data_IF_225388780937
#
_entry.id   IF_225388780937
#
_cell.length_a   1.000
_cell.length_b   1.000
_cell.length_c   1.000
_cell.angle_alpha   90.00
_cell.angle_beta   90.00
_cell.angle_gamma   90.00
#
_symmetry.space_group_name_H-M   'P 1'
#
loop_
_entity.id
_entity.type
_entity.pdbx_description
1 polymer ?
#
# COMPACT_ATOMS: atom_id res chain seq x y z
N UNK A 1 4.07 -12.89 14.50
CA UNK A 1 5.02 -11.97 13.11
C UNK A 1 3.40 -11.78 12.52
N UNK A 2 3.54 -10.49 11.77
CA UNK A 2 2.55 -10.03 11.41
C UNK A 2 2.66 -10.52 9.83
N UNK A 3 1.40 -11.02 8.79
CA UNK A 3 1.49 -11.31 7.25
C UNK A 3 1.01 -10.23 6.51
N UNK A 4 2.09 -10.47 5.34
CA UNK A 4 1.70 -9.07 4.06
C UNK A 4 1.26 -9.87 3.21
N UNK A 5 0.15 -9.62 2.12
CA UNK A 5 0.35 -9.98 1.12
C UNK A 5 1.17 -9.79 -0.01
N UNK A 6 0.91 -10.20 -1.10
CA UNK A 6 1.94 -9.49 -2.51
C UNK A 6 0.64 -8.50 -3.35
N UNK A 7 0.98 -7.30 -3.34
CA UNK A 7 -0.23 -6.80 -4.50
C UNK A 7 -0.53 -7.18 -5.76
N UNK A 8 -1.88 -6.96 -6.15
CA UNK A 8 -2.23 -7.85 -7.22
C UNK A 8 -2.70 -9.31 -7.50
N UNK A 9 -2.57 -9.59 -6.03
CA UNK A 9 -2.91 -11.31 -5.57
C UNK A 9 -3.90 -11.14 -4.88
N UNK A 10 -4.77 -12.36 -4.72
CA UNK A 10 -6.40 -12.47 -4.07
C UNK A 10 -6.23 -11.94 -2.47
N UNK A 11 -4.65 -12.15 -2.10
CA UNK A 11 -4.17 -12.34 -0.87
C UNK A 11 -3.65 -11.09 -0.66
N UNK A 12 -3.94 -9.71 -1.41
CA UNK A 12 -3.16 -8.76 -1.13
C UNK A 12 -3.70 -7.90 0.31
N UNK A 13 -2.59 -7.75 0.90
CA UNK A 13 -2.73 -6.43 2.29
C UNK A 13 -3.40 -4.84 1.03
N UNK A 14 -4.15 -4.26 1.28
CA UNK A 14 -5.00 -3.40 0.38
C UNK A 14 -4.98 -1.93 1.33
N UNK A 15 -4.39 -0.89 0.90
CA UNK A 15 -4.40 0.51 1.88
C UNK A 15 -5.27 1.40 0.89
N UNK A 16 -5.70 1.99 1.72
CA UNK A 16 -6.79 3.51 0.15
C UNK A 16 -6.61 4.60 0.94
N UNK A 17 -5.89 5.29 0.25
CA UNK A 17 -5.36 6.84 0.43
C UNK A 17 -6.87 7.87 0.61
N UNK A 18 -7.16 8.80 1.68
CA UNK A 18 -7.93 9.65 1.34
C UNK A 18 -7.45 10.80 1.47
N UNK A 19 -6.55 11.12 0.41
CA UNK A 19 -5.55 12.13 0.44
C UNK A 19 -4.39 12.23 -0.46
N UNK A 20 -4.13 12.62 -1.35
CA UNK A 20 -3.24 11.47 -2.41
C UNK A 20 -2.37 12.90 -2.94
N UNK A 21 -2.12 13.75 -1.52
CA UNK A 21 -0.82 14.64 -2.37
C UNK A 21 0.65 14.24 -1.65
N UNK A 22 1.82 15.28 -1.79
CA UNK A 22 3.06 15.11 -1.18
C UNK A 22 3.65 13.73 -0.41
N UNK A 23 2.55 14.52 0.94
CA UNK A 23 2.50 13.04 2.15
C UNK A 23 2.06 11.90 1.85
N UNK A 24 1.07 11.73 0.93
CA UNK A 24 0.42 10.43 0.47
C UNK A 24 0.91 9.80 -0.35
N UNK A 25 2.21 10.65 -1.40
CA UNK A 25 2.90 9.77 -1.93
C UNK A 25 3.88 9.23 -0.99
N UNK A 26 4.61 9.55 0.00
CA UNK A 26 5.95 8.87 0.27
C UNK A 26 5.15 7.84 1.10
N UNK A 27 4.28 7.59 1.89
CA UNK A 27 3.37 6.94 2.46
C UNK A 27 3.34 5.67 1.59
N UNK A 28 2.01 5.76 0.42
CA UNK A 28 2.57 4.91 -1.07
C UNK A 28 3.45 4.02 -1.39
N UNK A 29 4.84 5.31 -1.47
CA UNK A 29 6.09 4.68 -1.55
C UNK A 29 6.53 3.36 -0.58
N UNK A 30 6.30 3.84 0.67
CA UNK A 30 6.59 2.83 2.15
C UNK A 30 5.93 1.65 1.59
N UNK A 31 4.36 1.82 1.49
CA UNK A 31 3.72 0.78 1.30
C UNK A 31 3.89 -0.22 -0.14
N UNK A 32 4.34 0.51 -0.85
CA UNK A 32 5.39 -0.10 -2.49
C UNK A 32 6.31 -1.35 -1.83
N UNK A 33 7.19 -0.28 -1.01
CA UNK A 33 8.22 -1.27 -0.49
C UNK A 33 8.05 -2.35 0.04
N UNK A 34 7.30 -2.42 0.84
CA UNK A 34 6.73 -3.76 1.13
C UNK A 34 5.88 -4.41 0.53
N UNK A 35 5.53 -4.15 -0.97
CA UNK A 35 4.20 -5.03 -1.08
C UNK A 35 3.12 -4.99 -0.76
N UNK A 36 2.87 -3.70 -0.54
CA UNK A 36 1.21 -3.54 -0.09
C UNK A 36 0.24 -2.89 -1.31
N UNK A 37 -0.89 -3.14 -1.49
CA UNK A 37 -1.51 -2.76 -2.84
C UNK A 37 -2.34 -1.32 -2.03
N UNK A 38 -1.95 -0.67 -2.90
CA UNK A 38 -2.31 1.02 -2.45
C UNK A 38 -3.16 1.73 -3.93
N UNK A 39 -4.24 1.55 -3.07
CA UNK A 39 -5.57 2.97 -4.06
C UNK A 39 -5.31 3.98 -3.55
N UNK A 40 -5.04 4.62 -4.52
CA UNK A 40 -4.95 6.63 -4.03
C UNK A 40 -5.57 7.42 -5.00
#
# INVERSE_FOLDING_TARGET
>A
MTRLGTALRPAATRVMLLGSGELGKEVAIECQRLGVEVIA
#
